data_IF_862006622873
#
_entry.id   IF_862006622873
#
_cell.length_a   1.000
_cell.length_b   1.000
_cell.length_c   1.000
_cell.angle_alpha   90.00
_cell.angle_beta   90.00
_cell.angle_gamma   90.00
#
_symmetry.space_group_name_H-M   'P 1'
#
loop_
_entity.id
_entity.type
_entity.pdbx_description
1 polymer ?
#
# COMPACT_ATOMS: atom_id res chain seq x y z
N UNK A 1 1.01 40.89 -44.97
CA UNK A 1 0.05 40.94 -45.91
C UNK A 1 -0.55 40.41 -47.15
N UNK A 2 -1.51 39.73 -46.51
CA UNK A 2 -2.22 39.02 -48.04
C UNK A 2 -1.77 38.54 -49.31
N UNK A 3 -1.64 37.00 -49.45
CA UNK A 3 -2.78 36.44 -50.07
C UNK A 3 -1.90 36.27 -51.41
N UNK A 4 -2.13 34.85 -52.41
CA UNK A 4 -2.91 34.22 -53.65
C UNK A 4 -2.03 33.13 -54.34
N UNK A 5 -2.70 31.70 -54.39
CA UNK A 5 -3.28 31.19 -54.93
C UNK A 5 -2.91 30.88 -56.70
N UNK A 6 -3.29 29.61 -56.66
CA UNK A 6 -3.31 29.07 -58.10
C UNK A 6 -1.81 28.13 -58.86
N UNK A 7 -1.66 27.05 -59.32
CA UNK A 7 -2.79 26.42 -60.11
C UNK A 7 -2.29 25.24 -60.49
N UNK A 8 -2.67 23.87 -60.75
CA UNK A 8 -2.79 22.70 -60.91
C UNK A 8 -2.45 22.45 -62.41
N UNK A 9 -1.48 21.43 -62.63
CA UNK A 9 -1.41 20.57 -64.38
C UNK A 9 -1.22 19.31 -63.90
N UNK A 10 -1.80 18.22 -64.58
CA UNK A 10 -1.87 16.96 -64.49
C UNK A 10 -0.71 16.57 -65.53
N UNK A 11 0.12 15.28 -65.51
CA UNK A 11 -0.20 14.39 -66.89
C UNK A 11 0.57 13.12 -65.94
N UNK A 12 -0.62 11.62 -66.23
CA UNK A 12 -0.53 10.63 -66.12
C UNK A 12 0.61 9.67 -66.89
N UNK A 13 1.36 9.22 -66.21
CA UNK A 13 2.36 7.68 -66.83
C UNK A 13 2.36 6.55 -66.10
N UNK A 14 1.86 5.47 -66.06
CA UNK A 14 2.36 4.66 -65.74
C UNK A 14 2.44 3.09 -66.74
N UNK A 15 2.44 2.40 -66.81
CA UNK A 15 3.49 1.69 -66.12
C UNK A 15 4.62 1.10 -66.32
N UNK A 16 5.63 0.10 -65.50
CA UNK A 16 6.64 -1.24 -66.16
C UNK A 16 6.72 -1.59 -64.30
N UNK A 17 6.03 -2.75 -65.10
CA UNK A 17 6.17 -3.99 -63.99
C UNK A 17 7.17 -4.50 -63.94
N UNK A 18 7.74 -5.05 -63.36
CA UNK A 18 9.00 -5.87 -63.06
C UNK A 18 8.80 -6.64 -61.51
N UNK A 19 8.09 -7.65 -61.45
CA UNK A 19 8.22 -8.52 -60.20
C UNK A 19 9.80 -9.32 -60.06
N UNK A 20 10.38 -8.86 -58.87
CA UNK A 20 11.09 -10.38 -58.53
C UNK A 20 11.37 -10.36 -56.75
N UNK A 21 10.76 -11.39 -56.29
CA UNK A 21 11.72 -11.42 -54.84
C UNK A 21 10.86 -10.48 -53.51
N UNK A 22 10.17 -10.84 -52.95
CA UNK A 22 9.80 -11.11 -50.97
C UNK A 22 11.41 -11.55 -50.73
N UNK A 23 11.56 -10.65 -49.82
CA UNK A 23 12.20 -10.97 -48.25
C UNK A 23 11.46 -10.33 -47.35
N UNK A 24 10.45 -10.90 -46.28
CA UNK A 24 9.66 -10.36 -45.67
C UNK A 24 10.76 -10.39 -44.71
N UNK A 25 11.23 -9.34 -43.79
CA UNK A 25 11.33 -8.52 -42.19
C UNK A 25 10.41 -7.81 -42.00
N UNK A 26 9.23 -7.90 -41.39
CA UNK A 26 8.83 -7.14 -40.18
C UNK A 26 9.57 -5.97 -39.28
N UNK A 27 9.54 -5.06 -39.48
CA UNK A 27 9.55 -4.01 -37.96
C UNK A 27 8.55 -4.94 -36.97
N UNK A 28 9.03 -5.18 -35.39
CA UNK A 28 8.37 -5.20 -34.61
C UNK A 28 9.28 -4.64 -33.33
N UNK A 29 10.17 -3.52 -33.13
CA UNK A 29 10.61 -2.90 -31.85
C UNK A 29 9.93 -1.91 -31.20
N UNK A 30 8.98 -2.90 -30.52
CA UNK A 30 8.44 -1.87 -29.09
C UNK A 30 7.21 -2.54 -28.07
N UNK A 31 7.29 -3.30 -27.97
CA UNK A 31 6.40 -4.21 -26.69
C UNK A 31 6.89 -4.65 -25.03
N UNK A 32 8.44 -4.78 -25.39
CA UNK A 32 9.12 -5.57 -24.43
C UNK A 32 9.49 -4.64 -23.60
N UNK A 33 10.12 -3.30 -23.50
CA UNK A 33 10.77 -2.46 -22.48
C UNK A 33 9.74 -1.81 -21.85
N UNK A 34 8.14 -1.51 -21.81
CA UNK A 34 7.77 -1.14 -20.97
C UNK A 34 6.78 -1.80 -19.70
N UNK A 35 7.00 -2.95 -20.28
CA UNK A 35 6.36 -4.26 -19.11
C UNK A 35 7.74 -4.45 -17.90
N UNK A 36 8.93 -3.70 -18.52
CA UNK A 36 10.15 -4.32 -17.23
C UNK A 36 10.15 -2.96 -16.23
N UNK A 37 10.01 -1.74 -17.45
CA UNK A 37 10.63 -0.73 -16.36
C UNK A 37 9.29 0.01 -15.28
N UNK A 38 8.28 -0.83 -15.21
CA UNK A 38 6.96 -0.40 -14.66
C UNK A 38 7.15 -1.32 -13.47
N UNK A 39 7.41 -2.25 -13.42
CA UNK A 39 8.02 -3.14 -11.92
C UNK A 39 8.94 -2.54 -11.12
N UNK A 40 9.67 -1.54 -11.19
CA UNK A 40 10.47 -0.79 -10.20
C UNK A 40 10.03 0.36 -9.44
N UNK A 41 8.89 0.92 -10.26
CA UNK A 41 8.48 2.22 -9.82
C UNK A 41 8.10 1.69 -7.97
N UNK A 42 8.07 2.57 -7.45
CA UNK A 42 6.98 3.20 -6.45
C UNK A 42 6.18 3.75 -6.17
N UNK A 43 5.27 3.45 -5.76
CA UNK A 43 3.83 4.75 -5.62
C UNK A 43 3.76 4.75 -4.07
N UNK A 44 4.07 5.53 -4.01
CA UNK A 44 3.71 6.77 -2.27
C UNK A 44 4.85 5.83 -1.57
N UNK A 45 6.19 5.42 -1.42
CA UNK A 45 7.34 4.10 -1.21
C UNK A 45 6.73 3.15 -1.32
N UNK A 46 5.65 2.73 -1.81
CA UNK A 46 5.65 1.05 -1.91
C UNK A 46 5.15 0.60 -3.41
N UNK A 47 6.72 -0.55 -3.49
CA UNK A 47 6.78 -1.12 -4.83
C UNK A 47 5.23 -1.73 -4.54
N UNK A 48 5.35 -2.79 -5.62
CA UNK A 48 4.22 -3.80 -6.16
C UNK A 48 4.59 -5.11 -5.40
N UNK A 49 6.03 -5.44 -5.25
CA UNK A 49 6.48 -6.67 -4.82
C UNK A 49 6.40 -6.70 -3.23
N UNK A 50 6.45 -5.43 -2.52
CA UNK A 50 6.13 -5.20 -1.39
C UNK A 50 4.76 -5.24 -1.17
N UNK A 51 3.70 -4.42 -1.98
CA UNK A 51 2.29 -4.71 -1.96
C UNK A 51 1.62 -6.42 -1.86
N UNK A 52 2.23 -6.76 -2.76
CA UNK A 52 2.29 -7.88 -3.25
C UNK A 52 2.08 -9.29 -2.06
N UNK A 53 3.46 -9.02 -1.29
CA UNK A 53 3.57 -10.19 -0.12
C UNK A 53 2.96 -9.46 1.08
N UNK A 54 2.52 -7.87 1.00
CA UNK A 54 1.87 -7.97 2.06
C UNK A 54 0.31 -8.50 2.53
N UNK A 55 -0.60 -9.33 1.16
CA UNK A 55 -1.53 -10.05 1.50
C UNK A 55 -1.05 -11.34 0.91
N UNK A 56 -1.00 -12.03 2.14
CA UNK A 56 -0.66 -13.79 2.47
C UNK A 56 -1.81 -14.79 1.56
N UNK A 57 -2.70 -14.47 0.87
CA UNK A 57 -3.21 -15.21 -0.59
C UNK A 57 -2.77 -15.11 -1.67
N UNK A 58 -1.75 -13.84 -1.73
CA UNK A 58 -1.37 -13.97 -3.35
C UNK A 58 -0.16 -14.68 -3.39
N UNK A 59 0.45 -15.30 -1.83
CA UNK A 59 0.80 -16.96 -2.16
C UNK A 59 0.44 -17.88 -2.80
N UNK A 60 -0.91 -18.01 -2.37
CA UNK A 60 -1.56 -18.84 -3.49
C UNK A 60 -2.10 -18.83 -4.89
N UNK A 61 -1.06 -19.96 -5.97
CA UNK A 61 -1.43 -19.92 -7.10
C UNK A 61 -2.42 -19.21 -8.04
N UNK A 62 -3.64 -19.55 -7.44
CA UNK A 62 -5.16 -19.19 -7.96
C UNK A 62 -5.49 -18.28 -7.85
N UNK A 63 -4.94 -17.16 -6.46
CA UNK A 63 -5.40 -16.11 -5.98
C UNK A 63 -4.63 -15.20 -6.61
N UNK A 64 -3.30 -15.45 -6.70
CA UNK A 64 -2.04 -14.73 -7.35
C UNK A 64 -2.44 -13.78 -8.46
N UNK A 65 -3.26 -13.89 -9.77
CA UNK A 65 -3.62 -13.46 -10.54
C UNK A 65 -4.67 -12.16 -10.35
N UNK A 66 -4.86 -11.93 -8.99
CA UNK A 66 -5.91 -10.85 -8.41
C UNK A 66 -5.38 -9.35 -8.07
N UNK A 67 -3.54 -10.09 -7.70
CA UNK A 67 -2.76 -8.97 -7.19
C UNK A 67 -2.75 -7.99 -8.07
N UNK A 68 -2.85 -7.87 -9.49
CA UNK A 68 -2.46 -6.67 -10.22
C UNK A 68 -3.69 -6.00 -10.04
N UNK A 69 -5.24 -6.20 -9.93
CA UNK A 69 -6.07 -5.49 -9.97
C UNK A 69 -6.28 -4.78 -8.86
N UNK A 70 -5.85 -5.59 -7.54
CA UNK A 70 -5.59 -5.15 -5.93
C UNK A 70 -4.45 -4.02 -6.08
N UNK A 71 -3.64 -4.21 -6.83
CA UNK A 71 -2.72 -2.82 -6.67
C UNK A 71 -3.33 -1.67 -7.73
N UNK A 72 -3.76 -2.22 -9.03
CA UNK A 72 -4.43 -1.07 -9.74
C UNK A 72 -5.46 -0.10 -8.44
N UNK A 73 -5.95 -0.69 -7.97
CA UNK A 73 -7.71 0.03 -7.08
C UNK A 73 -6.87 0.48 -6.05
N UNK A 74 -5.26 -0.02 -5.36
CA UNK A 74 -4.75 0.56 -4.29
C UNK A 74 -4.02 2.31 -4.61
N UNK A 75 -3.21 1.82 -6.19
CA UNK A 75 -2.42 2.71 -6.68
C UNK A 75 -3.65 4.47 -7.19
N UNK A 76 -4.76 4.00 -7.43
CA UNK A 76 -5.44 4.94 -7.89
C UNK A 76 -6.56 5.17 -6.45
N UNK A 77 -5.90 4.72 -5.47
CA UNK A 77 -6.69 5.05 -4.27
C UNK A 77 -8.55 4.72 -3.98
N UNK A 78 -8.94 3.78 -4.68
CA UNK A 78 -10.35 3.07 -4.99
C UNK A 78 -11.06 2.47 -3.84
N UNK A 79 -10.28 2.99 -2.39
CA UNK A 79 -10.38 2.29 -1.14
C UNK A 79 -12.15 1.24 -0.97
N UNK A 80 -12.92 1.99 -1.80
CA UNK A 80 -14.28 0.91 -1.23
C UNK A 80 -14.29 -0.18 -2.52
N UNK A 81 -14.02 -0.01 -3.90
CA UNK A 81 -14.05 -1.12 -4.68
C UNK A 81 -12.92 -2.00 -3.87
N UNK A 82 -12.07 -1.92 -3.76
CA UNK A 82 -10.72 -2.27 -2.93
C UNK A 82 -10.97 -2.78 -2.15
N UNK A 83 -12.01 -2.52 -0.92
CA UNK A 83 -12.37 -3.49 0.18
C UNK A 83 -13.33 -4.28 -0.42
N UNK A 84 -14.35 -4.35 -1.11
CA UNK A 84 -15.12 -4.58 -2.09
C UNK A 84 -14.84 -5.88 -2.77
N UNK A 85 -13.85 -6.01 -2.85
CA UNK A 85 -12.72 -6.47 -3.93
C UNK A 85 -12.23 -7.74 -3.09
N UNK A 86 -11.48 -7.35 -1.92
CA UNK A 86 -11.03 -8.09 -0.83
C UNK A 86 -11.82 -8.78 -0.15
N UNK A 87 -12.73 -8.24 -0.15
CA UNK A 87 -14.26 -9.42 0.64
C UNK A 87 -14.69 -10.05 0.06
N UNK A 88 -15.10 -10.18 -1.20
CA UNK A 88 -15.68 -10.84 -2.70
C UNK A 88 -14.78 -11.98 -2.44
N UNK A 89 -13.46 -11.71 -3.29
CA UNK A 89 -12.62 -12.81 -3.19
C UNK A 89 -11.77 -13.59 -1.73
N UNK A 90 -12.37 -12.85 -0.28
CA UNK A 90 -11.95 -13.54 0.59
C UNK A 90 -10.36 -13.86 0.56
N UNK A 91 -10.12 -12.70 0.53
CA UNK A 91 -8.25 -12.04 0.77
C UNK A 91 -8.04 -11.30 2.44
N UNK A 92 -6.96 -11.73 2.46
CA UNK A 92 -6.38 -10.86 3.74
C UNK A 92 -7.21 -11.07 5.10
N UNK A 93 -8.05 -12.14 5.51
CA UNK A 93 -8.83 -12.45 6.27
C UNK A 93 -9.95 -11.06 6.62
N UNK A 94 -10.02 -10.15 5.40
CA UNK A 94 -10.76 -8.87 5.04
C UNK A 94 -10.05 -7.79 5.51
N UNK A 95 -8.52 -7.96 5.98
CA UNK A 95 -7.90 -6.56 6.44
C UNK A 95 -7.07 -6.49 4.52
N UNK A 96 -7.00 -4.75 5.24
CA UNK A 96 -6.24 -4.47 3.75
C UNK A 96 -5.11 -4.32 3.27
N UNK A 97 -4.47 -4.44 2.21
CA UNK A 97 -3.45 -4.69 1.43
C UNK A 97 -2.34 -3.61 2.32
N UNK A 98 -0.89 -3.44 1.64
CA UNK A 98 -0.06 -2.68 2.28
C UNK A 98 -0.08 -2.31 4.01
N UNK A 99 -0.33 -3.57 4.69
CA UNK A 99 -0.32 -3.54 6.33
C UNK A 99 -1.41 -1.83 6.59
N UNK A 100 -2.26 -1.91 5.40
CA UNK A 100 -3.38 -1.00 5.96
C UNK A 100 -2.87 0.55 5.59
N UNK A 101 -1.88 0.48 4.70
CA UNK A 101 -1.48 1.85 4.68
C UNK A 101 -1.81 2.65 2.93
N UNK A 102 -1.89 3.87 3.00
CA UNK A 102 -1.82 4.63 1.82
C UNK A 102 -0.49 4.89 1.43
N UNK A 103 0.41 5.44 2.28
CA UNK A 103 1.91 4.99 1.63
C UNK A 103 2.64 4.70 3.07
N UNK A 104 4.43 4.80 2.72
CA UNK A 104 4.56 3.36 3.47
C UNK A 104 6.29 4.47 3.41
N UNK A 105 6.63 4.85 4.63
CA UNK A 105 8.16 5.40 4.91
C UNK A 105 8.68 5.09 6.03
N UNK A 106 10.00 4.66 5.93
CA UNK A 106 10.51 3.99 7.25
C UNK A 106 11.33 5.41 7.64
N UNK A 107 11.05 5.54 8.96
CA UNK A 107 11.11 6.57 10.09
C UNK A 107 12.03 6.14 11.16
N UNK A 108 12.59 6.84 11.86
CA UNK A 108 12.96 6.83 13.25
C UNK A 108 11.88 7.48 14.43
N UNK A 109 11.03 6.69 15.37
CA UNK A 109 10.01 7.75 16.47
C UNK A 109 10.76 7.62 17.71
N UNK A 110 10.74 8.95 17.99
CA UNK A 110 11.63 9.92 18.51
C UNK A 110 11.39 9.93 20.06
N UNK A 111 12.65 9.56 21.23
CA UNK A 111 11.79 9.93 22.38
C UNK A 111 11.12 10.60 23.02
N UNK A 112 10.39 10.46 23.68
CA UNK A 112 9.32 11.40 23.87
C UNK A 112 8.00 11.94 23.42
N UNK A 113 8.13 10.86 22.79
CA UNK A 113 6.51 10.91 21.87
C UNK A 113 5.66 10.58 22.76
N UNK A 114 4.34 10.19 22.41
CA UNK A 114 3.31 9.66 23.26
C UNK A 114 2.51 8.91 21.91
N UNK A 115 2.09 7.56 22.00
CA UNK A 115 1.53 6.66 21.39
C UNK A 115 0.68 5.91 21.98
N UNK A 116 -0.36 5.18 21.72
CA UNK A 116 -1.12 4.43 21.68
C UNK A 116 -2.01 3.66 20.99
N UNK A 117 -2.62 2.44 21.58
CA UNK A 117 -3.21 1.51 21.11
C UNK A 117 -4.27 0.55 21.47
N UNK A 118 -5.14 0.61 20.78
CA UNK A 118 -6.45 -0.49 21.32
C UNK A 118 -6.29 -1.95 21.00
N UNK A 119 -5.50 -2.95 22.05
CA UNK A 119 -5.34 -4.15 21.73
C UNK A 119 -4.55 -4.64 22.79
N UNK A 120 -3.73 -6.03 22.73
CA UNK A 120 -3.41 -6.48 23.92
C UNK A 120 -4.83 -7.28 24.10
N UNK A 121 -4.18 -7.97 25.63
CA UNK A 121 -5.09 -9.36 25.95
C UNK A 121 -4.30 -9.33 27.78
N UNK A 122 -5.27 -9.84 29.03
CA UNK A 122 -4.97 -10.23 29.64
C UNK A 122 -4.53 -12.29 29.71
N UNK A 123 -3.55 -12.35 30.00
CA UNK A 123 -3.09 -13.66 30.33
C UNK A 123 -3.89 -14.61 31.13
N UNK A 124 -4.03 -15.64 31.84
CA UNK A 124 -4.76 -16.55 32.72
C UNK A 124 -4.31 -16.01 33.85
N UNK A 125 -2.70 -15.24 33.92
CA UNK A 125 -2.37 -14.81 35.28
C UNK A 125 -3.00 -13.10 35.71
N UNK A 126 -3.86 -12.95 35.04
CA UNK A 126 -4.21 -11.64 34.61
C UNK A 126 -3.28 -10.58 34.52
N UNK A 127 -2.24 -10.96 33.87
CA UNK A 127 -1.15 -10.01 33.36
C UNK A 127 -1.36 -9.98 32.25
N UNK A 128 -1.13 -8.21 32.25
CA UNK A 128 -1.50 -7.79 30.46
C UNK A 128 -0.47 -8.04 29.41
N UNK A 129 -0.67 -8.75 28.30
CA UNK A 129 0.41 -8.93 27.27
C UNK A 129 -0.50 -7.98 25.83
N UNK A 130 0.62 -7.29 25.29
CA UNK A 130 0.91 -6.88 23.84
C UNK A 130 1.40 -7.30 23.29
N UNK A 131 0.83 -8.25 22.29
CA UNK A 131 2.16 -8.62 21.14
C UNK A 131 2.08 -7.99 19.47
N UNK A 132 0.94 -6.99 19.81
CA UNK A 132 1.27 -5.93 19.12
C UNK A 132 1.96 -5.32 18.06
N UNK A 133 2.09 -4.57 16.94
CA UNK A 133 2.89 -4.05 16.37
C UNK A 133 2.57 -2.54 16.33
N UNK A 134 1.38 -2.04 15.77
CA UNK A 134 0.78 -1.02 15.64
C UNK A 134 0.35 -0.03 16.72
N UNK A 135 0.51 1.49 16.61
CA UNK A 135 0.72 2.39 17.32
C UNK A 135 0.03 3.61 16.79
N UNK A 136 -0.42 4.42 17.60
CA UNK A 136 -0.89 5.50 16.55
C UNK A 136 -0.38 6.80 17.84
N UNK A 137 -0.07 7.82 17.47
CA UNK A 137 0.20 8.96 18.07
C UNK A 137 -1.29 9.36 18.96
N UNK A 138 -1.50 9.48 20.10
CA UNK A 138 -2.82 9.79 21.10
C UNK A 138 -3.56 11.02 20.79
N UNK A 139 -3.70 12.11 19.84
CA UNK A 139 -4.22 12.63 19.12
C UNK A 139 -4.77 12.02 17.81
N UNK A 140 -5.11 11.23 17.52
CA UNK A 140 -5.09 9.50 16.56
C UNK A 140 -6.81 9.51 16.63
N UNK A 141 -7.80 10.19 16.40
CA UNK A 141 -9.20 9.24 16.82
C UNK A 141 -9.59 8.30 16.50
N UNK A 142 -10.01 7.10 17.06
CA UNK A 142 -10.17 5.93 16.55
C UNK A 142 -10.89 5.74 15.13
N UNK A 143 -11.79 6.36 14.52
CA UNK A 143 -12.62 6.69 13.37
C UNK A 143 -11.47 6.27 11.95
N UNK A 144 -10.36 7.45 12.42
CA UNK A 144 -8.96 7.54 11.84
C UNK A 144 -8.14 6.73 12.06
N UNK A 145 -8.30 5.57 12.61
CA UNK A 145 -7.46 4.06 12.91
C UNK A 145 -7.81 2.99 11.47
N UNK A 146 -9.03 3.12 11.57
CA UNK A 146 -9.75 2.22 10.48
C UNK A 146 -9.77 0.77 11.01
N UNK A 147 -10.38 0.42 12.21
CA UNK A 147 -10.02 -0.51 12.96
C UNK A 147 -11.47 -1.06 13.09
N UNK A 148 -11.74 -1.95 12.61
CA UNK A 148 -13.26 -2.59 13.43
C UNK A 148 -13.82 -2.38 14.69
N UNK A 149 -15.03 -1.87 14.70
CA UNK A 149 -16.16 -0.97 15.89
C UNK A 149 -15.71 -2.09 17.36
N UNK A 150 -15.62 -3.08 16.85
CA UNK A 150 -15.24 -4.23 18.38
C UNK A 150 -13.86 -4.00 18.37
N UNK A 151 -12.74 -3.21 18.14
CA UNK A 151 -11.70 -3.28 18.64
C UNK A 151 -11.47 -2.11 19.74
N UNK A 152 -12.73 -1.32 19.77
CA UNK A 152 -12.94 -0.04 21.28
C UNK A 152 -12.78 -0.95 22.51
N UNK A 153 -13.23 -2.46 22.41
CA UNK A 153 -14.12 -3.13 23.44
C UNK A 153 -12.50 -3.74 23.81
N UNK A 154 -11.15 -3.80 23.38
CA UNK A 154 -9.86 -4.14 23.56
C UNK A 154 -9.19 -3.05 24.50
N UNK A 155 -7.95 -3.32 25.13
CA UNK A 155 -7.60 -2.34 26.67
C UNK A 155 -7.41 -1.52 25.26
N UNK A 156 -6.66 -0.62 26.08
CA UNK A 156 -6.43 1.00 25.89
C UNK A 156 -5.01 1.11 26.48
N UNK A 157 -4.51 1.84 26.06
CA UNK A 157 -2.89 1.72 26.94
C UNK A 157 -2.01 2.99 26.01
N UNK A 158 -1.61 3.90 26.65
CA UNK A 158 -0.61 4.62 26.07
C UNK A 158 0.28 4.41 26.77
N UNK A 159 1.75 4.63 25.69
CA UNK A 159 2.78 4.39 25.90
C UNK A 159 3.44 5.87 25.46
N UNK A 160 4.76 6.19 26.33
CA UNK A 160 6.06 7.17 26.02
C UNK A 160 6.89 5.91 25.66
N UNK A 161 7.58 6.80 24.32
CA UNK A 161 8.47 6.60 23.47
C UNK A 161 10.27 6.87 24.44
N UNK A 162 10.89 6.16 25.10
CA UNK A 162 11.46 6.31 25.91
C UNK A 162 13.11 6.33 25.17
N UNK A 163 13.24 5.89 24.50
CA UNK A 163 14.41 5.96 23.72
C UNK A 163 13.84 6.04 21.98
N UNK A 164 14.75 6.46 20.84
CA UNK A 164 14.41 6.46 19.94
C UNK A 164 14.51 4.91 19.16
N UNK A 165 13.38 4.90 18.06
CA UNK A 165 13.00 3.32 17.67
C UNK A 165 13.26 3.34 15.97
N UNK A 166 14.59 2.94 15.83
CA UNK A 166 14.33 3.03 14.72
C UNK A 166 13.94 2.21 13.24
N UNK A 167 13.77 2.26 12.56
CA UNK A 167 13.50 1.11 11.11
C UNK A 167 11.55 1.27 11.48
N UNK A 168 11.08 2.09 11.86
CA UNK A 168 9.24 2.23 12.06
C UNK A 168 9.29 2.58 11.12
N UNK A 169 7.92 1.57 10.25
CA UNK A 169 7.28 2.04 9.29
C UNK A 169 6.01 3.37 9.61
N UNK A 170 6.11 4.61 8.99
CA UNK A 170 5.15 5.04 9.18
C UNK A 170 4.01 5.12 7.73
N UNK A 171 2.80 5.46 8.00
CA UNK A 171 2.19 5.66 6.72
C UNK A 171 0.50 6.08 7.39
N UNK A 172 -0.05 6.71 6.44
CA UNK A 172 -1.65 7.08 6.50
C UNK A 172 -2.28 5.85 6.58
N UNK A 173 -3.59 5.73 7.46
CA UNK A 173 -4.09 4.26 7.26
C UNK A 173 -5.05 4.72 6.17
N UNK A 174 -5.61 3.69 5.48
CA UNK A 174 -6.34 3.09 4.45
C UNK A 174 -7.83 3.34 5.14
N UNK A 175 -9.26 3.98 4.37
CA UNK A 175 -10.40 3.80 5.10
C UNK A 175 -10.64 2.78 4.47
N UNK A 176 -11.41 1.61 5.55
CA UNK A 176 -11.47 0.59 5.53
C UNK A 176 -12.48 0.39 6.99
N UNK A 177 -13.36 -0.94 6.83
CA UNK A 177 -14.14 -1.24 8.22
C UNK A 177 -15.52 -0.03 8.06
N UNK A 178 -15.85 0.52 6.93
CA UNK A 178 -16.56 1.97 7.13
C UNK A 178 -16.52 2.73 8.31
N UNK A 179 -14.99 2.67 8.50
CA UNK A 179 -14.05 4.32 8.99
C UNK A 179 -13.39 4.77 8.19
N UNK A 180 -13.54 6.13 8.24
CA UNK A 180 -12.58 7.04 7.58
C UNK A 180 -11.26 7.02 7.53
N UNK A 181 -10.74 6.31 8.04
CA UNK A 181 -9.20 5.93 8.38
C UNK A 181 -8.16 7.47 8.24
N UNK A 182 -7.40 7.55 7.16
CA UNK A 182 -6.15 8.63 7.18
C UNK A 182 -5.44 9.37 8.41
N UNK A 183 -5.71 8.99 9.67
CA UNK A 183 -4.99 8.65 11.03
C UNK A 183 -3.20 8.52 10.48
N UNK A 184 -2.29 8.40 11.27
CA UNK A 184 -1.03 8.20 10.76
C UNK A 184 -1.06 6.58 11.93
N UNK A 185 -0.37 5.82 11.53
CA UNK A 185 0.12 4.72 12.36
C UNK A 185 1.96 4.56 12.00
N UNK A 186 1.98 4.22 13.13
CA UNK A 186 3.58 3.33 13.09
C UNK A 186 3.55 1.39 13.40
N UNK A 187 4.34 0.94 12.35
CA UNK A 187 4.44 -0.35 12.82
C UNK A 187 5.86 -0.07 13.29
N UNK A 188 6.08 -0.80 14.43
CA UNK A 188 7.15 -0.90 15.19
C UNK A 188 7.33 -1.88 14.99
N UNK A 189 9.26 -2.11 14.80
CA UNK A 189 10.33 -3.49 14.52
C UNK A 189 9.96 -4.53 15.26
N UNK A 190 9.49 -4.07 16.29
CA UNK A 190 9.08 -5.35 17.85
C UNK A 190 7.97 -4.85 18.46
N UNK A 191 7.21 -6.56 19.17
CA UNK A 191 5.99 -5.76 19.84
C UNK A 191 5.93 -5.07 20.60
N UNK A 192 4.92 -4.18 21.33
CA UNK A 192 4.79 -3.34 21.91
C UNK A 192 5.68 -4.23 23.64
N UNK A 193 5.24 -5.55 23.93
CA UNK A 193 5.95 -6.40 25.36
C UNK A 193 7.48 -6.26 24.95
N UNK A 194 7.68 -6.67 23.88
CA UNK A 194 9.43 -6.76 23.83
C UNK A 194 9.75 -5.53 24.14
N UNK A 195 9.22 -4.28 23.03
CA UNK A 195 9.87 -2.78 23.74
C UNK A 195 9.73 -2.32 24.94
N UNK A 196 8.37 -2.67 25.46
CA UNK A 196 8.42 -2.67 27.03
C UNK A 196 9.78 -3.15 27.83
N UNK A 197 9.69 -4.15 27.96
CA UNK A 197 10.79 -5.35 28.58
C UNK A 197 12.43 -4.86 28.05
N UNK A 198 13.08 -4.13 26.79
CA UNK A 198 13.94 -3.64 26.50
C UNK A 198 13.65 -1.78 27.15
N UNK A 199 12.89 -1.35 27.48
CA UNK A 199 13.06 -0.24 27.86
C UNK A 199 12.97 1.42 26.75
N UNK A 200 12.23 0.71 25.49
CA UNK A 200 11.77 1.21 24.56
C UNK A 200 10.61 2.07 24.77
N UNK A 201 9.97 1.68 25.43
CA UNK A 201 8.35 1.85 25.90
C UNK A 201 8.27 2.21 27.21
N UNK A 202 7.36 2.70 27.91
CA UNK A 202 6.96 3.47 28.88
C UNK A 202 5.62 3.11 29.09
N UNK A 203 5.10 2.15 29.61
CA UNK A 203 3.17 2.28 29.49
C UNK A 203 3.10 3.71 30.89
N UNK A 204 2.12 5.08 30.21
CA UNK A 204 1.55 6.06 31.28
C UNK A 204 0.99 5.24 31.86
N UNK A 205 0.51 5.48 33.20
CA UNK A 205 -0.48 5.24 34.15
C UNK A 205 -1.61 6.43 33.58
N UNK A 206 -2.69 5.53 33.37
CA UNK A 206 -4.08 6.75 33.05
C UNK A 206 -4.86 6.74 34.21
#
# INVERSE_FOLDING_TARGET
>A
MKNIKSLLLTALFFPLLANAQKTHTKNDHSHTHEKKQQKDQTIRGVSFDYFKASVSDFTDSTKMPLADSAWTMWKTERWPDLESFFTRNNLNGGWPPNRGAVNMKITTLSAGVLVDRYGGYYDADSVFQDKGTFVSKTDVPFPQRALPEKTLSSPHRVYKIVKPIPNVKEGQIIPWFSQPGLGTQYELPYTVNDLKKEGYLQEEKQ
#
